data_IF_700744323962
#
_entry.id   IF_700744323962
#
_cell.length_a   1.000
_cell.length_b   1.000
_cell.length_c   1.000
_cell.angle_alpha   90.00
_cell.angle_beta   90.00
_cell.angle_gamma   90.00
#
_symmetry.space_group_name_H-M   'P 1'
#
loop_
_entity.id
_entity.type
_entity.pdbx_description
1 polymer ?
#
# COMPACT_ATOMS: atom_id res chain seq x y z
N UNK A 1 19.59 -15.35 19.00
CA UNK A 1 18.34 -14.38 19.89
C UNK A 1 17.02 -13.84 19.04
N UNK A 2 17.09 -13.78 17.76
CA UNK A 2 15.89 -13.72 17.22
C UNK A 2 15.40 -15.36 17.30
N UNK A 3 15.62 -16.31 16.67
CA UNK A 3 15.86 -17.89 16.77
C UNK A 3 14.90 -18.20 18.26
N UNK A 4 15.53 -17.73 19.49
CA UNK A 4 15.47 -18.09 20.66
C UNK A 4 13.70 -17.67 20.68
N UNK A 5 13.75 -16.40 20.45
CA UNK A 5 11.85 -15.57 20.19
C UNK A 5 10.83 -16.37 19.40
N UNK A 6 11.81 -17.03 18.30
CA UNK A 6 10.75 -17.46 17.67
C UNK A 6 10.14 -18.50 18.28
N UNK A 7 11.34 -19.75 18.75
CA UNK A 7 10.41 -20.81 19.52
C UNK A 7 9.79 -20.20 20.72
N UNK A 8 10.24 -19.34 21.28
CA UNK A 8 8.87 -19.16 22.67
C UNK A 8 7.57 -18.83 21.70
N UNK A 9 7.14 -18.12 20.70
CA UNK A 9 6.52 -18.04 20.25
C UNK A 9 5.41 -19.13 19.43
N UNK A 10 6.19 -20.16 18.95
CA UNK A 10 5.91 -21.17 18.64
C UNK A 10 5.21 -22.39 19.75
N UNK A 11 5.98 -22.16 20.95
CA UNK A 11 5.74 -23.00 22.23
C UNK A 11 4.23 -22.01 22.38
N UNK A 12 4.45 -21.04 22.24
CA UNK A 12 2.82 -20.16 22.87
C UNK A 12 1.79 -20.77 21.84
N UNK A 13 1.97 -21.83 20.32
CA UNK A 13 1.03 -21.98 19.47
C UNK A 13 0.65 -20.75 18.90
N UNK A 14 1.59 -19.76 18.61
CA UNK A 14 1.39 -18.57 18.43
C UNK A 14 1.58 -18.66 16.17
N UNK A 15 0.62 -18.67 15.76
CA UNK A 15 0.86 -18.36 14.05
C UNK A 15 1.70 -17.19 13.09
N UNK A 16 2.51 -16.97 14.12
CA UNK A 16 2.90 -15.34 13.65
C UNK A 16 4.43 -15.71 14.19
N UNK A 17 5.62 -15.35 13.21
CA UNK A 17 6.56 -15.63 13.21
C UNK A 17 7.47 -14.14 12.86
N UNK A 18 8.46 -13.82 13.74
CA UNK A 18 9.83 -12.71 14.06
C UNK A 18 10.42 -12.59 12.45
N UNK A 19 10.97 -12.12 11.69
CA UNK A 19 11.46 -12.10 10.67
C UNK A 19 12.21 -10.71 10.32
N UNK A 20 13.43 -10.82 9.75
CA UNK A 20 14.11 -9.67 8.89
C UNK A 20 14.19 -9.44 7.58
N UNK A 21 13.92 -9.17 6.42
CA UNK A 21 13.65 -9.21 5.11
C UNK A 21 15.10 -8.81 5.03
N UNK A 22 15.81 -9.69 3.91
CA UNK A 22 17.11 -9.56 3.54
C UNK A 22 18.22 -8.72 4.85
N UNK A 23 19.03 -7.81 3.83
CA UNK A 23 19.74 -7.05 5.06
C UNK A 23 18.92 -6.09 5.78
N UNK A 24 17.82 -5.78 6.06
CA UNK A 24 17.37 -5.02 7.18
C UNK A 24 17.58 -4.76 8.28
N UNK A 25 18.04 -4.03 9.19
CA UNK A 25 17.94 -3.90 10.21
C UNK A 25 16.42 -3.47 11.29
N UNK A 26 15.30 -3.95 10.46
CA UNK A 26 14.31 -3.75 10.73
C UNK A 26 12.96 -4.90 11.11
N UNK A 27 12.59 -5.17 11.85
CA UNK A 27 12.04 -6.22 12.18
C UNK A 27 10.34 -6.37 11.86
N UNK A 28 10.20 -7.69 11.26
CA UNK A 28 8.67 -7.64 11.01
C UNK A 28 8.38 -8.78 11.66
N UNK A 29 6.72 -8.30 11.53
CA UNK A 29 5.57 -10.09 11.35
C UNK A 29 5.71 -10.91 10.69
N UNK A 30 5.17 -11.78 10.63
CA UNK A 30 4.96 -12.79 9.17
C UNK A 30 3.73 -13.59 9.54
N UNK A 31 2.77 -13.57 9.15
CA UNK A 31 1.55 -14.40 9.79
C UNK A 31 0.07 -14.27 8.60
N UNK A 32 -0.49 -15.40 8.70
CA UNK A 32 -1.71 -15.34 7.84
C UNK A 32 -2.82 -14.35 8.59
N UNK A 33 -3.05 -13.37 7.53
CA UNK A 33 -4.01 -12.38 8.00
C UNK A 33 -5.40 -12.24 7.04
N UNK A 34 -6.43 -11.50 7.94
CA UNK A 34 -7.73 -11.46 6.71
C UNK A 34 -7.43 -10.79 5.43
N UNK A 35 -7.97 -10.78 4.32
CA UNK A 35 -7.98 -9.88 3.61
C UNK A 35 -7.54 -9.01 3.26
N UNK A 36 -6.79 -7.72 3.09
CA UNK A 36 -6.69 -5.98 2.81
C UNK A 36 -7.97 -5.54 2.30
N UNK A 37 -8.41 -4.56 3.23
CA UNK A 37 -9.28 -3.78 2.33
C UNK A 37 -9.13 -3.09 1.16
N UNK A 38 -9.59 -3.23 0.05
CA UNK A 38 -9.39 -2.54 -1.23
C UNK A 38 -8.06 -3.58 -1.81
N UNK A 39 -8.21 -4.40 -1.46
CA UNK A 39 -7.41 -5.74 -2.29
C UNK A 39 -8.14 -6.81 -3.09
N UNK A 40 -8.27 -7.06 -3.98
CA UNK A 40 -8.94 -7.94 -5.14
C UNK A 40 -8.89 -9.51 -4.50
N UNK A 41 -8.50 -9.56 -3.35
CA UNK A 41 -8.29 -10.77 -2.78
C UNK A 41 -9.49 -11.15 -1.81
N UNK A 42 -10.43 -12.37 -1.75
CA UNK A 42 -10.94 -12.46 -0.67
C UNK A 42 -10.82 -14.00 0.15
N UNK A 43 -9.42 -14.44 -0.37
CA UNK A 43 -9.59 -15.24 1.32
C UNK A 43 -7.95 -15.09 1.83
N UNK A 44 -7.92 -14.97 2.96
CA UNK A 44 -6.63 -14.53 3.95
C UNK A 44 -5.29 -15.09 3.30
N UNK A 45 -4.50 -14.75 3.70
CA UNK A 45 -2.64 -15.04 2.89
C UNK A 45 -1.96 -14.55 4.03
N UNK A 46 -0.75 -15.43 3.64
CA UNK A 46 0.19 -14.71 4.32
C UNK A 46 1.23 -13.59 3.84
N UNK A 47 1.23 -12.71 4.94
CA UNK A 47 1.79 -11.27 5.09
C UNK A 47 2.83 -11.40 5.82
N UNK A 48 3.51 -10.06 5.62
CA UNK A 48 4.75 -9.09 6.58
C UNK A 48 4.18 -8.17 6.89
N UNK A 49 4.25 -7.76 7.89
CA UNK A 49 3.94 -6.31 8.80
C UNK A 49 5.21 -5.99 8.99
N UNK A 50 5.27 -4.39 9.03
CA UNK A 50 6.29 -3.68 9.35
C UNK A 50 6.22 -3.15 10.80
N UNK A 51 6.98 -3.63 11.88
CA UNK A 51 6.64 -3.42 13.09
C UNK A 51 7.03 -1.39 13.07
N UNK A 52 8.65 -1.20 11.91
CA UNK A 52 8.99 0.35 12.43
C UNK A 52 10.17 0.03 13.73
N UNK A 53 10.47 -1.52 14.34
CA UNK A 53 11.34 -1.81 15.25
C UNK A 53 12.73 -1.66 14.79
N UNK A 54 14.02 -1.55 15.09
CA UNK A 54 15.36 -2.05 14.71
C UNK A 54 15.52 -3.15 15.30
N UNK A 55 16.20 -3.80 14.69
CA UNK A 55 16.76 -5.20 15.32
C UNK A 55 17.98 -5.35 15.90
N UNK A 56 17.52 -5.16 17.27
CA UNK A 56 18.21 -4.76 18.19
C UNK A 56 17.86 -5.67 19.67
N UNK A 57 18.39 -6.32 20.64
CA UNK A 57 17.45 -7.14 21.98
C UNK A 57 16.65 -6.72 22.32
N UNK A 58 16.24 -5.43 22.31
CA UNK A 58 15.11 -4.79 22.90
C UNK A 58 13.84 -5.07 22.12
N UNK A 59 14.04 -4.31 20.93
CA UNK A 59 13.45 -4.34 19.88
C UNK A 59 12.79 -6.07 19.50
N UNK A 60 13.52 -6.61 19.69
CA UNK A 60 13.11 -8.57 19.73
C UNK A 60 12.36 -8.33 20.52
N UNK A 61 12.36 -8.03 22.04
CA UNK A 61 11.63 -8.85 23.10
C UNK A 61 10.16 -7.71 23.00
N UNK A 62 10.19 -6.38 22.37
CA UNK A 62 9.05 -5.75 21.94
C UNK A 62 8.00 -6.38 20.37
N UNK A 63 8.89 -6.73 19.39
CA UNK A 63 8.32 -7.50 18.42
C UNK A 63 7.48 -8.94 19.11
N UNK A 64 8.34 -9.33 20.28
CA UNK A 64 7.85 -10.78 20.78
C UNK A 64 6.23 -10.06 21.31
N UNK A 65 5.94 -9.30 22.31
CA UNK A 65 4.92 -8.69 23.06
C UNK A 65 4.17 -8.35 21.96
N UNK A 66 4.60 -7.69 20.65
CA UNK A 66 3.41 -7.40 18.99
C UNK A 66 2.97 -8.47 18.71
N UNK A 67 3.78 -9.52 18.54
CA UNK A 67 3.19 -10.97 17.91
C UNK A 67 1.99 -11.38 18.77
N UNK A 68 2.34 -11.48 20.14
CA UNK A 68 1.49 -11.77 21.21
C UNK A 68 0.11 -11.21 21.02
N UNK A 69 0.09 -10.21 21.25
CA UNK A 69 -0.97 -9.13 21.52
C UNK A 69 -1.41 -8.88 19.57
N UNK A 70 -0.98 -9.26 18.67
CA UNK A 70 -1.18 -9.53 17.22
C UNK A 70 -2.06 -10.80 16.94
N UNK A 71 -1.97 -12.07 17.50
CA UNK A 71 -2.39 -13.35 17.92
C UNK A 71 -3.59 -12.67 18.99
N UNK A 72 -3.63 -12.19 19.62
CA UNK A 72 -5.01 -12.12 20.31
C UNK A 72 -6.01 -11.59 19.88
N UNK A 73 -5.71 -10.66 18.92
CA UNK A 73 -6.85 -10.03 18.61
C UNK A 73 -6.91 -10.67 16.81
N UNK A 74 -6.40 -11.19 16.28
CA UNK A 74 -6.30 -12.74 15.23
C UNK A 74 -7.44 -13.42 15.87
N UNK A 75 -7.24 -14.21 17.60
CA UNK A 75 -7.69 -15.15 17.89
C UNK A 75 -9.37 -14.60 18.14
N UNK A 76 -9.37 -13.24 18.52
CA UNK A 76 -10.56 -12.37 18.92
C UNK A 76 -11.86 -12.15 17.60
N UNK A 77 -11.28 -12.02 15.99
CA UNK A 77 -11.70 -11.90 14.96
C UNK A 77 -11.74 -9.96 15.19
N UNK A 78 -11.06 -9.74 16.28
CA UNK A 78 -10.87 -7.99 16.25
C UNK A 78 -9.70 -7.42 15.13
N UNK A 79 -8.93 -8.23 14.14
CA UNK A 79 -7.88 -7.36 13.54
C UNK A 79 -8.27 -6.65 12.82
N UNK A 80 -8.11 -5.16 13.04
CA UNK A 80 -8.06 -4.33 12.11
C UNK A 80 -6.51 -3.61 11.11
N UNK A 81 -6.89 -3.46 9.65
CA UNK A 81 -5.90 -3.22 9.39
C UNK A 81 -5.58 -1.77 9.46
N UNK A 82 -6.16 -0.64 10.12
CA UNK A 82 -5.86 0.20 10.08
C UNK A 82 -5.29 0.68 11.08
N UNK A 83 -4.56 -0.22 11.69
CA UNK A 83 -3.69 -0.14 13.31
C UNK A 83 -2.18 -0.60 12.44
N UNK A 84 -2.56 -1.03 11.80
CA UNK A 84 -1.01 -1.73 11.13
C UNK A 84 -0.74 -0.82 9.70
N UNK A 85 -1.64 -0.25 9.13
CA UNK A 85 -1.02 0.71 8.40
C UNK A 85 -0.75 1.46 8.49
N UNK A 86 0.76 2.22 8.60
CA UNK A 86 0.59 3.32 8.26
C UNK A 86 0.44 3.97 7.47
N UNK A 87 -0.60 5.07 7.51
CA UNK A 87 -0.98 5.86 6.69
C UNK A 87 0.22 6.94 6.66
N UNK A 88 0.61 6.41 5.25
CA UNK A 88 1.68 7.24 4.27
C UNK A 88 0.26 7.85 4.28
N UNK A 89 0.22 9.59 4.51
CA UNK A 89 -0.83 10.51 4.14
C UNK A 89 -0.95 10.55 2.63
N UNK A 90 -2.09 9.93 2.21
CA UNK A 90 -2.69 9.76 1.03
C UNK A 90 -1.97 10.34 -0.26
N UNK A 91 -0.86 9.97 -0.74
CA UNK A 91 -0.55 10.80 -1.29
C UNK A 91 -1.44 11.20 -2.56
N UNK A 92 -1.73 12.87 -2.88
CA UNK A 92 -3.03 13.14 -3.23
C UNK A 92 -3.54 12.03 -4.59
N UNK A 93 -4.96 11.87 -4.57
CA UNK A 93 -5.42 10.58 -5.63
C UNK A 93 -4.94 11.43 -6.93
N UNK A 94 -4.28 10.69 -7.60
CA UNK A 94 -4.12 11.26 -8.90
C UNK A 94 -5.26 12.25 -10.12
N UNK A 95 -6.05 12.04 -9.67
CA UNK A 95 -7.23 13.29 -9.91
C UNK A 95 -7.38 14.17 -9.00
N UNK A 96 -6.74 14.40 -7.63
CA UNK A 96 -6.34 15.43 -7.14
C UNK A 96 -5.50 16.44 -7.62
N UNK A 97 -4.16 15.52 -8.16
CA UNK A 97 -3.42 16.21 -8.73
C UNK A 97 -3.75 16.86 -10.34
N UNK A 98 -4.49 16.25 -11.08
CA UNK A 98 -5.14 16.52 -12.33
C UNK A 98 -5.67 17.71 -11.86
N UNK A 99 -6.44 17.77 -10.81
CA UNK A 99 -6.75 19.08 -10.50
C UNK A 99 -6.15 20.54 -10.24
N UNK A 100 -5.67 20.15 -9.65
CA UNK A 100 -4.88 20.91 -9.09
C UNK A 100 -3.88 21.46 -10.49
N UNK A 101 -3.61 20.32 -11.01
CA UNK A 101 -3.27 21.24 -12.13
C UNK A 101 -3.85 21.56 -13.31
N UNK A 102 -5.00 21.65 -13.41
CA UNK A 102 -5.99 22.37 -14.48
C UNK A 102 -5.89 23.68 -13.92
N UNK A 103 -6.02 23.52 -13.07
CA UNK A 103 -6.55 25.07 -11.72
C UNK A 103 -4.99 26.10 -12.00
N UNK A 104 -3.97 25.53 -12.06
CA UNK A 104 -2.71 26.15 -12.53
C UNK A 104 -2.31 26.04 -13.79
N UNK A 105 -2.67 25.05 -14.58
CA UNK A 105 -2.80 25.58 -16.01
C UNK A 105 -3.86 26.97 -16.79
N UNK A 106 -4.74 27.15 -16.13
CA UNK A 106 -5.82 27.74 -16.83
C UNK A 106 -5.06 29.60 -15.56
N UNK A 107 -4.79 29.12 -14.51
CA UNK A 107 -4.67 30.97 -13.78
C UNK A 107 -3.08 30.98 -14.67
N UNK A 108 -2.04 30.53 -15.53
CA UNK A 108 -0.90 30.78 -16.47
C UNK A 108 -1.61 31.00 -17.71
N UNK A 109 -2.53 30.15 -17.89
CA UNK A 109 -3.21 30.94 -19.67
C UNK A 109 -4.48 31.70 -19.60
N UNK A 110 -5.02 32.21 -20.16
CA UNK A 110 -6.38 32.52 -20.58
C UNK A 110 -7.12 31.21 -20.88
N UNK A 111 -8.41 31.12 -20.40
CA UNK A 111 -9.29 30.41 -20.95
C UNK A 111 -9.64 31.00 -22.73
N UNK A 112 -9.18 30.02 -23.39
CA UNK A 112 -9.58 30.34 -24.86
C UNK A 112 -9.80 29.13 -25.39
N UNK A 113 -10.42 29.34 -26.64
CA UNK A 113 -10.96 27.81 -27.06
C UNK A 113 -9.50 26.56 -27.84
N UNK A 114 -8.29 27.71 -27.87
CA UNK A 114 -7.29 27.13 -28.15
C UNK A 114 -6.60 26.37 -26.58
N UNK A 115 -6.59 27.11 -26.02
CA UNK A 115 -5.69 26.32 -24.68
C UNK A 115 -6.79 25.02 -24.00
N UNK A 116 -7.71 25.59 -24.71
CA UNK A 116 -9.45 24.49 -23.88
C UNK A 116 -8.83 23.25 -24.51
N UNK A 117 -8.92 23.28 -25.69
CA UNK A 117 -8.47 21.99 -26.81
C UNK A 117 -7.38 21.27 -26.82
N UNK A 118 -6.35 22.37 -25.98
CA UNK A 118 -4.98 21.38 -25.84
C UNK A 118 -5.37 21.05 -24.37
N UNK A 119 -5.57 21.60 -23.44
CA UNK A 119 -6.22 21.13 -21.96
C UNK A 119 -6.99 19.27 -22.31
N UNK A 120 -7.70 19.69 -23.17
CA UNK A 120 -8.73 18.14 -23.56
C UNK A 120 -7.86 16.97 -24.16
N UNK A 121 -7.11 17.75 -25.06
CA UNK A 121 -6.25 16.43 -26.19
C UNK A 121 -4.71 16.14 -25.23
N UNK A 122 -4.53 16.54 -24.59
CA UNK A 122 -3.30 16.69 -24.73
C UNK A 122 -2.96 16.29 -22.69
N UNK A 123 -3.78 16.65 -22.01
CA UNK A 123 -4.08 16.39 -20.30
C UNK A 123 -4.90 15.99 -20.04
N UNK A 124 -6.13 16.09 -20.09
CA UNK A 124 -7.22 15.90 -20.03
C UNK A 124 -7.48 13.93 -19.87
N UNK A 125 -7.07 13.96 -21.08
CA UNK A 125 -7.01 12.06 -21.36
C UNK A 125 -6.08 11.02 -20.54
N UNK A 126 -7.44 10.29 -19.19
CA UNK A 126 -6.56 9.07 -19.53
C UNK A 126 -6.59 7.90 -20.37
N UNK A 127 -5.56 8.40 -20.80
CA UNK A 127 -5.32 6.86 -22.24
C UNK A 127 -5.38 5.47 -21.75
N UNK A 128 -6.47 5.20 -21.71
CA UNK A 128 -7.02 4.04 -21.09
C UNK A 128 -7.16 3.31 -22.48
N UNK A 129 -6.11 2.79 -23.33
CA UNK A 129 -6.47 1.88 -24.42
C UNK A 129 -7.72 2.21 -25.82
N UNK A 130 -7.43 3.22 -26.58
CA UNK A 130 -8.10 3.09 -27.77
C UNK A 130 -7.23 3.38 -28.74
N UNK A 131 -6.65 2.06 -28.99
CA UNK A 131 -6.34 1.71 -30.69
C UNK A 131 -6.93 2.73 -31.37
N UNK A 132 -5.82 3.31 -32.33
CA UNK A 132 -6.22 3.47 -33.66
C UNK A 132 -7.25 2.85 -34.68
N UNK A 133 -8.02 4.07 -35.11
CA UNK A 133 -9.59 3.05 -35.91
C UNK A 133 -9.55 4.52 -36.22
N UNK A 134 -8.83 5.54 -37.22
CA UNK A 134 -8.53 6.57 -37.96
C UNK A 134 -7.95 6.50 -39.02
N UNK A 135 -7.38 5.55 -39.09
CA UNK A 135 -6.78 4.90 -40.63
C UNK A 135 -8.10 4.20 -41.48
N UNK A 136 -8.90 4.62 -41.60
CA UNK A 136 -10.22 4.26 -42.65
C UNK A 136 -10.74 5.00 -43.44
N UNK A 137 -10.02 5.54 -44.66
CA UNK A 137 -10.83 6.46 -45.80
C UNK A 137 -10.47 7.73 -46.65
N UNK A 138 -9.29 7.76 -47.31
CA UNK A 138 -9.64 8.75 -48.58
C UNK A 138 -8.42 8.05 -49.45
N UNK A 139 -8.25 6.90 -49.80
CA UNK A 139 -7.96 7.30 -51.41
C UNK A 139 -8.74 7.72 -52.09
N UNK A 140 -8.59 9.08 -52.50
CA UNK A 140 -8.86 9.42 -54.31
C UNK A 140 -7.99 11.03 -54.27
#
# INVERSE_FOLDING_TARGET
MLGAANEQLKGGNIPVRIVTPGESERLYLRGTFPPKPGSGKSQSYQKRISLGIYFNPAGIKRAEAEAQRLNHLLMLGQFDWSDWLTVKQRGQMVGQWLKEFERDYFIRRERNPKSETTWEKDYAIPKTGLYCLQCLGRFR
#
